data_IF_162849382123
#
_entry.id   IF_162849382123
#
_cell.length_a   1.000
_cell.length_b   1.000
_cell.length_c   1.000
_cell.angle_alpha   90.00
_cell.angle_beta   90.00
_cell.angle_gamma   90.00
#
_symmetry.space_group_name_H-M   'P 1'
#
loop_
_entity.id
_entity.type
_entity.pdbx_description
1 polymer ?
#
# COMPACT_ATOMS: atom_id res chain seq x y z
N UNK A 1 7.42 10.84 11.24
CA UNK A 1 7.91 9.59 11.48
C UNK A 1 7.05 8.73 10.54
N UNK A 2 5.92 8.19 11.03
CA UNK A 2 4.53 7.96 10.57
C UNK A 2 4.34 8.32 9.45
N UNK A 3 4.22 9.19 8.76
CA UNK A 3 3.42 9.89 7.25
C UNK A 3 4.70 9.61 6.47
N UNK A 4 5.90 9.27 6.94
CA UNK A 4 6.98 8.69 5.91
C UNK A 4 7.09 7.17 5.50
N UNK A 5 6.63 6.56 6.46
CA UNK A 5 6.77 4.93 6.48
C UNK A 5 4.86 5.22 5.78
N UNK A 6 4.25 5.41 5.72
CA UNK A 6 3.11 5.53 5.02
C UNK A 6 3.26 5.64 3.82
N UNK A 7 3.43 6.56 3.40
CA UNK A 7 4.12 7.28 2.45
C UNK A 7 5.07 5.82 1.57
N UNK A 8 5.94 5.46 1.80
CA UNK A 8 6.87 4.00 1.67
C UNK A 8 6.34 3.24 1.37
N UNK A 9 4.81 2.59 2.17
CA UNK A 9 4.09 1.53 1.99
C UNK A 9 3.44 1.93 0.81
N UNK A 10 2.73 2.80 0.65
CA UNK A 10 2.59 3.59 -0.79
C UNK A 10 3.19 3.63 -1.69
N UNK A 11 4.13 3.51 -1.87
CA UNK A 11 5.19 3.13 -3.19
C UNK A 11 5.55 1.92 -3.21
N UNK A 12 5.23 1.44 -2.51
CA UNK A 12 5.45 -0.01 -2.53
C UNK A 12 4.41 -0.75 -3.63
N UNK A 13 2.86 -0.24 -2.79
CA UNK A 13 1.76 -0.48 -3.42
C UNK A 13 1.58 -0.33 -5.33
N UNK A 14 2.63 1.36 -5.48
CA UNK A 14 2.61 1.40 -7.06
C UNK A 14 3.70 1.17 -7.27
N UNK A 15 4.77 0.25 -6.72
CA UNK A 15 5.87 -0.64 -7.98
C UNK A 15 5.30 -1.50 -7.59
N UNK A 16 4.67 -2.46 -7.12
CA UNK A 16 4.20 -3.84 -6.71
C UNK A 16 2.83 -4.89 -7.01
N UNK A 17 1.93 -3.48 -6.35
CA UNK A 17 0.44 -3.63 -6.78
C UNK A 17 -0.01 -3.01 -7.99
N UNK A 18 0.53 -2.14 -8.90
CA UNK A 18 0.18 -1.45 -10.06
C UNK A 18 -0.44 -0.82 -9.62
N UNK A 19 -0.40 -0.30 -8.46
CA UNK A 19 -1.26 1.10 -8.58
C UNK A 19 -0.79 2.57 -8.19
N UNK A 20 -1.45 3.52 -8.49
CA UNK A 20 -1.52 4.86 -8.37
C UNK A 20 -1.52 5.92 -7.62
N UNK A 21 -0.67 6.53 -7.35
CA UNK A 21 -1.26 7.68 -6.53
C UNK A 21 -2.62 8.53 -7.03
N UNK A 22 -3.40 9.02 -5.71
CA UNK A 22 -4.35 9.80 -6.62
C UNK A 22 -5.00 11.00 -5.28
N UNK A 23 -5.72 11.86 -5.45
CA UNK A 23 -6.48 12.42 -4.32
C UNK A 23 -7.05 11.68 -3.41
N UNK A 24 -7.84 11.24 -2.20
CA UNK A 24 -8.39 11.00 -1.96
C UNK A 24 -10.23 11.33 -2.35
N UNK A 25 -10.77 10.09 -2.13
CA UNK A 25 -12.43 10.55 -1.91
C UNK A 25 -12.88 11.24 -0.98
N UNK A 26 -13.84 12.23 -1.30
CA UNK A 26 -14.43 13.05 -0.23
C UNK A 26 -14.81 12.33 0.97
N UNK A 27 -14.90 11.09 1.24
CA UNK A 27 -15.10 10.16 1.92
C UNK A 27 -14.14 9.51 2.93
N UNK A 28 -12.90 9.79 2.28
CA UNK A 28 -11.96 9.00 2.64
C UNK A 28 -10.74 10.14 3.94
N UNK A 29 -10.99 11.35 4.24
CA UNK A 29 -10.16 11.98 4.30
C UNK A 29 -8.96 13.05 3.52
N UNK A 30 -8.35 13.60 4.27
CA UNK A 30 -7.08 14.37 3.51
C UNK A 30 -5.97 14.04 3.06
N UNK A 31 -5.59 12.83 3.36
CA UNK A 31 -4.31 12.17 3.24
C UNK A 31 -4.31 11.50 1.81
N UNK A 32 -3.49 11.60 1.13
CA UNK A 32 -3.54 10.94 -0.78
C UNK A 32 -2.83 9.93 -0.42
N UNK A 33 -4.14 8.82 -1.20
CA UNK A 33 -4.91 7.67 -1.31
C UNK A 33 -4.00 6.98 -2.47
N UNK A 34 -3.74 5.71 -2.82
CA UNK A 34 -3.36 5.00 -4.02
C UNK A 34 -4.25 4.30 -4.39
N UNK A 35 -4.77 4.03 -5.27
CA UNK A 35 -5.85 3.55 -6.51
C UNK A 35 -5.16 2.44 -6.84
N UNK A 36 -6.14 1.15 -7.37
CA UNK A 36 -5.51 -0.22 -6.52
C UNK A 36 -5.62 -0.28 -8.49
N UNK A 37 -5.26 -1.12 -9.62
CA UNK A 37 -5.88 -1.92 -10.62
C UNK A 37 -7.23 -1.97 -10.43
N UNK A 38 -7.74 -2.76 -9.30
CA UNK A 38 -9.23 -3.22 -8.89
C UNK A 38 -10.25 -2.08 -8.81
N UNK A 39 -9.85 -0.95 -8.91
CA UNK A 39 -10.47 -0.24 -8.88
C UNK A 39 -10.63 0.46 -7.25
N UNK A 40 -9.85 0.16 -6.15
CA UNK A 40 -10.03 0.00 -4.64
C UNK A 40 -9.32 1.43 -4.74
N UNK A 41 -9.53 1.94 -3.54
CA UNK A 41 -8.71 3.09 -2.78
C UNK A 41 -8.51 2.74 -1.71
N UNK A 42 -6.36 2.71 -1.68
CA UNK A 42 -5.85 2.19 -0.33
C UNK A 42 -5.15 3.51 0.33
N UNK A 43 -5.95 3.50 1.89
CA UNK A 43 -5.12 4.64 2.31
C UNK A 43 -3.89 4.39 3.31
N UNK A 44 -2.56 3.66 2.76
CA UNK A 44 -1.36 3.53 3.67
C UNK A 44 -0.69 4.37 4.71
N UNK A 45 -1.24 6.30 4.19
CA UNK A 45 -0.80 7.22 5.26
C UNK A 45 -1.82 6.84 6.53
N UNK A 46 -3.11 6.92 6.36
CA UNK A 46 -4.42 6.79 7.56
C UNK A 46 -4.02 5.39 8.78
N UNK A 47 -3.32 4.04 7.64
CA UNK A 47 -3.26 3.04 8.03
C UNK A 47 -2.03 2.93 8.85
N UNK A 48 -0.83 3.49 8.14
CA UNK A 48 0.38 4.01 9.19
C UNK A 48 0.20 4.46 10.76
N UNK A 49 -0.68 5.20 10.56
CA UNK A 49 -1.47 6.26 11.68
C UNK A 49 -1.96 4.91 13.07
N UNK A 50 -2.75 4.73 12.44
CA UNK A 50 -3.67 3.90 13.27
C UNK A 50 -2.68 2.17 13.88
N UNK A 51 -1.80 2.22 12.43
CA UNK A 51 -0.60 1.07 13.57
C UNK A 51 -0.41 1.37 14.64
N UNK A 52 0.33 2.63 14.88
CA UNK A 52 0.79 3.53 15.91
C UNK A 52 -0.14 3.79 17.30
N UNK A 53 -1.77 3.92 16.77
CA UNK A 53 -2.25 4.24 17.59
C UNK A 53 -3.21 3.48 18.56
N UNK A 54 -3.63 2.25 17.40
CA UNK A 54 -4.21 1.04 18.16
C UNK A 54 -3.00 -0.45 18.54
N UNK A 55 -1.86 -0.37 17.70
CA UNK A 55 -1.46 -1.19 17.63
C UNK A 55 -1.38 -2.58 16.68
N UNK A 56 -1.14 -3.69 17.18
CA UNK A 56 -1.08 -5.22 16.26
C UNK A 56 -2.28 -5.13 15.61
N UNK A 57 -3.21 -5.04 15.94
CA UNK A 57 -4.86 -4.79 14.91
C UNK A 57 -4.43 -4.32 13.67
N UNK A 58 -3.74 -3.41 13.94
CA UNK A 58 -3.55 -2.43 12.29
C UNK A 58 -2.46 -3.00 11.73
N UNK A 59 -2.00 -3.95 11.78
CA UNK A 59 -1.05 -4.82 11.11
C UNK A 59 -1.12 -4.06 9.74
N UNK A 60 0.51 -3.72 9.07
CA UNK A 60 0.35 -3.03 7.85
C UNK A 60 1.18 -4.34 6.92
N UNK A 61 1.67 -5.44 7.58
CA UNK A 61 1.89 -6.78 7.23
C UNK A 61 0.04 -7.37 5.90
N UNK A 62 -0.46 -7.11 6.98
CA UNK A 62 -1.82 -7.66 7.11
C UNK A 62 -2.34 -7.40 5.93
N UNK A 63 -2.37 -5.90 5.96
CA UNK A 63 -2.83 -4.67 5.08
C UNK A 63 -2.22 -4.82 3.63
N UNK A 64 -1.17 -5.11 3.68
CA UNK A 64 -0.46 -5.32 2.17
C UNK A 64 -0.86 -6.75 1.89
N UNK A 65 -0.50 -8.03 2.30
CA UNK A 65 -1.59 -9.41 2.29
C UNK A 65 -3.42 -8.97 1.36
N UNK A 66 -3.61 -8.32 1.99
CA UNK A 66 -5.08 -8.44 1.25
C UNK A 66 -4.91 -7.38 -0.02
N UNK A 67 -4.42 -6.13 -0.11
CA UNK A 67 -4.41 -5.00 -1.39
C UNK A 67 -3.18 -6.28 -2.25
N UNK A 68 -2.17 -6.79 -2.05
CA UNK A 68 -1.31 -7.51 -2.92
C UNK A 68 -2.13 -8.85 -3.33
N UNK A 69 -2.63 -9.66 -4.22
CA UNK A 69 -3.48 -10.39 -4.46
C UNK A 69 -1.69 -11.07 -4.61
N UNK A 70 -1.62 -12.24 -3.90
CA UNK A 70 -0.81 -13.55 -4.25
C UNK A 70 -1.14 -13.78 -5.68
N UNK A 71 -0.19 -13.22 -6.64
CA UNK A 71 -0.28 -13.77 -7.95
C UNK A 71 1.00 -14.97 -8.01
N UNK A 72 1.06 -16.14 -7.92
CA UNK A 72 1.55 -17.47 -8.38
C UNK A 72 2.66 -16.58 -9.61
N UNK A 73 3.68 -15.68 -9.52
CA UNK A 73 4.40 -15.12 -10.25
C UNK A 73 5.76 -15.31 -10.29
N UNK A 74 6.32 -16.64 -10.69
CA UNK A 74 7.97 -16.68 -10.55
C UNK A 74 8.76 -15.82 -9.91
N UNK A 75 9.21 -16.19 -9.26
CA UNK A 75 10.94 -15.16 -8.83
C UNK A 75 11.82 -14.95 -9.58
N UNK A 76 12.04 -15.53 -11.21
CA UNK A 76 13.12 -15.89 -11.48
C UNK A 76 13.48 -14.39 -12.69
N UNK A 77 12.94 -13.07 -12.35
CA UNK A 77 13.01 -12.36 -13.16
C UNK A 77 14.11 -11.32 -12.62
N UNK A 78 14.80 -11.66 -11.39
CA UNK A 78 15.66 -10.83 -11.27
C UNK A 78 17.38 -11.49 -11.89
N UNK A 79 17.77 -12.84 -12.15
CA UNK A 79 19.08 -13.05 -12.37
C UNK A 79 19.20 -12.72 -14.07
N UNK A 80 18.94 -11.70 -14.39
CA UNK A 80 19.61 -11.34 -15.97
C UNK A 80 20.10 -10.46 -16.70
N UNK A 81 21.12 -9.90 -16.04
CA UNK A 81 21.50 -8.85 -16.81
C UNK A 81 23.48 -9.39 -16.46
N UNK A 82 23.60 -9.52 -17.48
CA UNK A 82 25.45 -9.77 -17.25
C UNK A 82 25.44 -8.40 -18.41
#
# INVERSE_FOLDING_TARGET
MVFKLGAYVGELLVRHAGGVWADPPAEMGGWPVVKLPSGYYANPIDKAFKRVDNGPEDSVVSFWAAVVPTSSGNPRRWFRRR
#
